data_IF_689320628988
#
_entry.id   IF_689320628988
#
_cell.length_a   1.000
_cell.length_b   1.000
_cell.length_c   1.000
_cell.angle_alpha   90.00
_cell.angle_beta   90.00
_cell.angle_gamma   90.00
#
_symmetry.space_group_name_H-M   'P 1'
#
loop_
_entity.id
_entity.type
_entity.pdbx_description
1 polymer ?
#
# COMPACT_ATOMS: atom_id res chain seq x y z
N UNK A 1 -13.05 11.84 1.63
CA UNK A 1 -12.18 11.39 2.27
C UNK A 1 -10.97 10.81 2.14
N UNK A 2 -10.89 9.73 1.63
CA UNK A 2 -9.92 8.92 0.56
C UNK A 2 -8.84 9.83 0.08
N UNK A 3 -9.36 10.54 -1.06
CA UNK A 3 -8.06 11.57 -2.00
C UNK A 3 -8.07 12.88 -1.33
N UNK A 4 -8.29 13.52 0.20
CA UNK A 4 -8.14 14.49 0.99
C UNK A 4 -6.78 13.58 1.48
N UNK A 5 -6.86 12.29 1.82
CA UNK A 5 -5.57 11.59 2.97
C UNK A 5 -4.83 10.90 1.68
N UNK A 6 -4.98 11.13 0.47
CA UNK A 6 -4.13 10.69 -0.53
C UNK A 6 -3.36 11.92 -1.34
N UNK A 7 -4.13 13.15 -1.31
CA UNK A 7 -3.30 14.39 -1.77
C UNK A 7 -2.29 14.99 -0.87
N UNK A 8 -1.70 14.25 0.25
CA UNK A 8 -0.85 14.81 0.97
C UNK A 8 0.18 14.56 0.55
N UNK A 9 1.39 15.22 -0.21
CA UNK A 9 2.23 14.96 -1.22
C UNK A 9 3.29 13.49 -0.49
N UNK A 10 3.75 13.56 0.63
CA UNK A 10 3.86 12.81 0.73
C UNK A 10 3.98 11.35 0.25
N UNK A 11 2.31 11.04 1.01
CA UNK A 11 2.00 9.47 0.58
C UNK A 11 1.50 9.78 -0.73
N UNK A 12 0.97 10.83 -1.61
CA UNK A 12 1.05 10.89 -2.93
C UNK A 12 2.35 10.11 -3.87
N UNK A 13 3.18 10.53 -3.44
CA UNK A 13 4.94 10.14 -4.40
C UNK A 13 5.11 8.68 -3.89
N UNK A 14 4.77 8.24 -2.71
CA UNK A 14 4.74 6.57 -2.43
C UNK A 14 3.38 5.65 -3.17
N UNK A 15 2.76 6.22 -3.17
CA UNK A 15 1.48 5.79 -3.92
C UNK A 15 1.70 5.58 -5.13
N UNK A 16 2.47 6.68 -6.20
CA UNK A 16 2.74 6.62 -7.78
C UNK A 16 4.20 5.85 -7.46
N UNK A 17 5.13 5.61 -6.87
CA UNK A 17 5.60 4.76 -7.17
C UNK A 17 5.65 3.39 -6.72
N UNK A 18 4.42 2.66 -5.96
CA UNK A 18 4.21 1.55 -5.76
C UNK A 18 3.19 0.96 -7.13
N UNK A 19 2.72 1.82 -7.67
CA UNK A 19 2.01 1.74 -8.63
C UNK A 19 2.85 1.62 -10.14
N UNK A 20 3.72 2.36 -10.12
CA UNK A 20 5.08 2.26 -11.00
C UNK A 20 5.82 0.75 -10.93
N UNK A 21 5.75 0.35 -9.56
CA UNK A 21 6.19 -1.01 -9.40
C UNK A 21 4.82 -2.21 -9.45
N UNK A 22 4.32 -2.05 -9.56
CA UNK A 22 3.51 -3.14 -9.66
C UNK A 22 2.92 -2.96 -11.19
N UNK A 23 2.61 -1.89 -11.95
CA UNK A 23 2.38 -1.96 -13.30
C UNK A 23 3.29 -2.66 -13.94
N UNK A 24 4.58 -2.33 -13.56
CA UNK A 24 5.59 -3.00 -14.34
C UNK A 24 5.78 -4.49 -14.66
N UNK A 25 5.42 -4.68 -12.97
CA UNK A 25 5.91 -6.16 -13.03
C UNK A 25 4.45 -7.09 -13.18
N UNK A 26 2.88 -6.20 -13.47
CA UNK A 26 1.97 -7.04 -13.86
C UNK A 26 2.25 -6.99 -15.63
N UNK A 27 3.00 -6.33 -16.45
CA UNK A 27 2.57 -6.05 -17.61
C UNK A 27 3.55 -6.84 -18.51
N UNK A 28 5.21 -7.01 -17.36
CA UNK A 28 5.81 -7.74 -17.95
C UNK A 28 6.33 -9.04 -17.42
N UNK A 29 5.76 -9.84 -18.82
CA UNK A 29 5.47 -11.46 -18.47
C UNK A 29 6.34 -12.50 -18.26
N UNK A 30 7.75 -12.36 -18.65
CA UNK A 30 8.83 -13.07 -17.34
C UNK A 30 9.21 -12.64 -16.29
N UNK A 31 9.02 -11.17 -15.61
CA UNK A 31 9.16 -10.86 -14.72
C UNK A 31 8.12 -10.98 -13.57
N UNK A 32 6.60 -11.04 -14.34
CA UNK A 32 5.33 -11.34 -13.53
C UNK A 32 5.62 -12.99 -12.95
N UNK A 33 6.16 -13.67 -14.17
CA UNK A 33 5.37 -15.16 -13.77
C UNK A 33 7.30 -15.40 -12.65
N UNK A 34 8.21 -15.13 -12.84
CA UNK A 34 9.16 -15.10 -12.02
C UNK A 34 8.71 -14.66 -10.65
N UNK A 35 8.24 -13.68 -10.30
CA UNK A 35 7.27 -12.99 -9.29
C UNK A 35 6.72 -13.71 -8.48
N UNK A 36 5.59 -14.33 -8.82
CA UNK A 36 4.90 -15.22 -9.13
C UNK A 36 5.29 -16.70 -8.47
N UNK A 37 6.37 -17.26 -9.19
CA UNK A 37 6.93 -18.27 -8.70
C UNK A 37 7.52 -18.23 -7.25
N UNK A 38 8.15 -16.80 -7.65
CA UNK A 38 9.22 -16.62 -6.25
C UNK A 38 7.70 -16.52 -4.77
N UNK A 39 7.08 -15.78 -4.78
CA UNK A 39 5.57 -15.87 -3.88
C UNK A 39 4.87 -17.22 -3.40
N UNK A 40 4.79 -18.07 -4.50
CA UNK A 40 4.10 -19.30 -4.19
C UNK A 40 5.38 -20.24 -3.76
N UNK A 41 6.48 -20.29 -3.69
CA UNK A 41 7.66 -20.99 -3.17
C UNK A 41 7.60 -20.25 -1.74
N UNK A 42 7.81 -19.04 -1.17
CA UNK A 42 7.40 -18.39 0.01
C UNK A 42 6.64 -18.31 0.68
N UNK A 43 5.60 -19.16 0.18
CA UNK A 43 3.56 -18.96 0.67
C UNK A 43 3.54 -17.51 1.38
N UNK A 44 3.79 -16.58 0.09
CA UNK A 44 3.57 -15.20 0.15
C UNK A 44 1.83 -15.26 -0.41
N UNK A 45 0.89 -14.81 0.65
CA UNK A 45 -0.51 -15.83 -0.10
C UNK A 45 -1.20 -13.90 -0.90
N UNK A 46 -0.07 -12.76 -1.32
CA UNK A 46 -0.95 -11.85 -2.13
C UNK A 46 0.08 -12.16 -3.21
N UNK A 47 -0.71 -12.02 -3.98
CA UNK A 47 -0.18 -11.42 -5.52
C UNK A 47 -0.43 -10.24 -5.69
N UNK A 48 0.74 -9.87 -7.08
CA UNK A 48 0.93 -8.07 -7.47
C UNK A 48 -0.77 -8.27 -7.44
N UNK A 49 -1.34 -6.65 -6.89
CA UNK A 49 -2.36 -6.25 -7.93
C UNK A 49 -2.68 -5.20 -8.26
N UNK A 50 -3.10 -4.31 -9.04
CA UNK A 50 -3.39 -3.39 -9.21
C UNK A 50 -4.24 -2.29 -9.08
N UNK A 51 -3.76 -0.98 -8.98
CA UNK A 51 -4.91 0.28 -8.26
C UNK A 51 -6.31 0.73 -9.05
N UNK A 52 -7.15 0.79 -8.72
CA UNK A 52 -8.30 1.25 -8.66
C UNK A 52 -8.45 2.91 -7.80
N UNK A 53 -8.36 3.60 -8.38
CA UNK A 53 -8.20 4.83 -7.99
C UNK A 53 -9.31 5.48 -7.14
N UNK A 54 -10.75 4.54 -7.01
CA UNK A 54 -12.02 4.75 -6.58
C UNK A 54 -12.68 4.43 -5.62
N UNK A 55 -11.42 3.51 -4.67
CA UNK A 55 -11.88 2.81 -3.84
C UNK A 55 -11.06 2.35 -2.49
N UNK A 56 -10.94 2.81 -1.37
CA UNK A 56 -10.07 2.89 -0.05
C UNK A 56 -9.66 1.00 -0.23
N UNK A 57 -10.31 -0.05 -0.09
CA UNK A 57 -9.51 -1.22 -0.46
C UNK A 57 -8.40 -1.18 -1.81
N UNK A 58 -8.70 -0.62 -2.39
CA UNK A 58 -7.71 -0.73 -3.73
C UNK A 58 -6.44 -0.16 -3.37
N UNK A 59 -6.29 1.19 -3.04
CA UNK A 59 -4.84 1.93 -2.31
C UNK A 59 -4.25 0.32 -1.37
N UNK A 60 -5.16 0.34 -0.22
CA UNK A 60 -4.52 -0.45 0.44
C UNK A 60 -3.66 -1.45 -0.10
N UNK A 61 -4.72 -2.24 -0.95
CA UNK A 61 -4.17 -3.56 -1.86
C UNK A 61 -3.05 -3.17 -2.67
N UNK A 62 -2.89 -2.04 -2.89
CA UNK A 62 -1.61 -1.51 -4.12
C UNK A 62 -0.43 -1.51 -3.14
N UNK A 63 -0.39 -0.84 -1.70
CA UNK A 63 0.74 -0.63 -0.90
C UNK A 63 0.86 -2.18 -0.06
N UNK A 64 0.23 -3.04 -0.56
CA UNK A 64 0.29 -4.72 0.70
C UNK A 64 1.27 -5.23 -0.62
N UNK A 65 0.83 -5.30 -1.95
CA UNK A 65 1.08 -5.73 -3.50
C UNK A 65 3.06 -5.27 -3.04
N UNK A 66 3.48 -4.75 -2.45
CA UNK A 66 4.64 -3.64 -2.36
C UNK A 66 5.54 -4.57 -1.07
N UNK A 67 4.75 -4.89 0.00
CA UNK A 67 4.86 -4.82 1.12
C UNK A 67 5.29 -6.85 1.62
N UNK A 68 3.82 -7.31 0.56
CA UNK A 68 4.37 -9.09 0.98
C UNK A 68 5.37 -9.52 0.23
N UNK A 69 5.57 -9.06 -1.05
CA UNK A 69 6.49 -9.90 -1.66
C UNK A 69 7.79 -8.71 -2.15
N UNK A 70 8.18 -8.30 -0.85
CA UNK A 70 9.65 -7.10 -0.91
C UNK A 70 10.59 -8.10 -1.10
N UNK A 71 10.47 -9.05 -1.06
CA UNK A 71 12.07 -10.22 -1.01
C UNK A 71 12.05 -10.59 -2.28
N UNK A 72 11.17 -10.69 -3.09
CA UNK A 72 10.55 -11.05 -4.10
C UNK A 72 11.05 -9.87 -5.23
N UNK A 73 10.96 -9.08 -4.81
CA UNK A 73 11.26 -8.08 -5.86
C UNK A 73 13.16 -7.50 -6.27
N UNK A 74 13.57 -7.27 -5.03
CA UNK A 74 15.00 -7.73 -4.72
C UNK A 74 15.40 -9.59 -5.40
N UNK A 75 15.00 -10.25 -5.47
CA UNK A 75 15.29 -11.85 -5.95
C UNK A 75 14.89 -11.09 -7.70
N UNK A 76 14.27 -10.76 -8.10
CA UNK A 76 13.96 -10.77 -9.50
C UNK A 76 15.64 -9.86 -10.00
N UNK A 77 15.38 -8.74 -9.58
CA UNK A 77 16.87 -8.32 -9.89
C UNK A 77 18.56 -8.68 -9.57
N UNK A 78 17.95 -9.73 -8.51
CA UNK A 78 19.74 -10.93 -8.20
C UNK A 78 19.89 -11.43 -9.56
N UNK A 79 18.52 -12.19 -9.60
CA UNK A 79 18.41 -13.20 -10.87
C UNK A 79 18.74 -12.57 -12.60
N UNK A 80 18.52 -11.29 -12.78
CA UNK A 80 18.91 -10.53 -14.04
C UNK A 80 20.47 -10.37 -13.98
N UNK A 81 21.39 -9.72 -12.77
CA UNK A 81 22.46 -9.82 -12.54
C UNK A 81 23.27 -10.71 -12.68
N UNK A 82 22.99 -11.98 -12.60
CA UNK A 82 23.57 -12.88 -12.63
C UNK A 82 23.32 -14.38 -13.41
N UNK A 83 21.78 -13.91 -14.92
CA UNK A 83 22.08 -14.76 -15.55
C UNK A 83 22.02 -14.28 -17.04
N UNK A 84 22.73 -14.99 -18.31
CA UNK A 84 22.72 -15.43 -19.03
C UNK A 84 21.08 -15.26 -20.07
N UNK A 85 20.16 -15.29 -19.49
CA UNK A 85 18.84 -14.69 -19.41
C UNK A 85 18.44 -13.78 -20.47
N UNK A 86 18.35 -13.75 -21.56
CA UNK A 86 17.39 -12.97 -22.54
C UNK A 86 16.13 -12.64 -22.09
N UNK A 87 16.28 -11.67 -21.53
CA UNK A 87 14.74 -10.71 -21.29
C UNK A 87 14.82 -9.67 -20.90
N UNK A 88 13.83 -9.06 -21.43
CA UNK A 88 13.52 -7.69 -21.42
C UNK A 88 14.11 -6.67 -20.18
N UNK A 89 15.25 -6.63 -19.76
CA UNK A 89 16.01 -5.40 -18.93
C UNK A 89 14.86 -4.87 -17.95
N UNK A 90 15.31 -4.97 -16.55
CA UNK A 90 14.42 -4.12 -15.61
C UNK A 90 15.13 -2.91 -15.49
N UNK A 91 13.99 -1.67 -15.85
CA UNK A 91 14.42 -0.41 -16.12
C UNK A 91 15.37 0.07 -14.86
N UNK A 92 16.12 0.94 -15.31
CA UNK A 92 17.03 1.84 -14.03
C UNK A 92 16.26 2.52 -13.04
N UNK A 93 14.73 2.98 -13.87
CA UNK A 93 13.97 3.49 -12.73
C UNK A 93 13.31 2.23 -11.78
N UNK A 94 12.76 1.34 -12.22
CA UNK A 94 12.20 0.65 -10.81
C UNK A 94 13.29 -0.47 -10.24
N UNK A 95 14.52 -0.41 -10.71
CA UNK A 95 15.97 -1.34 -10.08
C UNK A 95 15.98 -0.35 -8.58
N UNK A 96 16.21 1.05 -9.28
CA UNK A 96 16.10 1.85 -8.03
C UNK A 96 15.04 1.99 -7.17
N UNK A 97 13.69 2.30 -7.35
CA UNK A 97 12.59 1.71 -7.00
C UNK A 97 12.82 0.28 -5.74
N UNK A 98 13.15 -0.59 -6.22
CA UNK A 98 13.35 -1.73 -5.57
C UNK A 98 14.51 -1.33 -4.68
N UNK A 99 15.73 -0.92 -4.98
CA UNK A 99 16.83 -0.87 -4.45
C UNK A 99 16.81 0.47 -2.98
N UNK A 100 15.36 1.33 -3.00
CA UNK A 100 15.44 2.11 -2.09
C UNK A 100 14.62 1.54 -0.60
N UNK A 101 15.27 1.36 0.50
CA UNK A 101 14.91 1.02 1.64
C UNK A 101 13.93 1.81 2.21
N UNK A 102 13.78 2.96 1.80
CA UNK A 102 12.66 4.18 2.81
C UNK A 102 11.19 3.56 2.27
N UNK A 103 11.05 3.34 0.57
CA UNK A 103 10.42 2.60 -0.50
C UNK A 103 9.22 1.60 0.19
N UNK A 104 9.93 0.96 0.68
CA UNK A 104 9.68 -0.76 1.55
C UNK A 104 9.57 -0.14 2.96
N UNK A 105 10.11 0.51 4.07
CA UNK A 105 10.08 0.24 5.21
C UNK A 105 8.74 1.53 5.45
N UNK A 106 8.16 2.28 4.30
CA UNK A 106 7.56 3.52 4.75
C UNK A 106 6.08 2.83 4.11
N UNK A 107 5.62 1.89 3.39
CA UNK A 107 4.40 1.10 2.97
C UNK A 107 3.90 0.28 3.95
N UNK A 108 4.65 -0.22 5.29
CA UNK A 108 3.87 -0.66 6.28
C UNK A 108 3.13 0.44 7.15
N UNK A 109 3.67 1.48 7.16
CA UNK A 109 2.90 2.28 7.97
C UNK A 109 1.73 3.13 7.17
N UNK A 110 2.04 2.75 6.22
CA UNK A 110 0.59 3.21 5.25
C UNK A 110 -0.30 2.13 5.21
N UNK A 111 0.33 0.92 5.15
CA UNK A 111 -0.72 -0.09 4.98
C UNK A 111 -1.59 0.09 6.83
N UNK A 112 -0.87 -0.01 7.75
CA UNK A 112 -1.51 0.39 9.03
C UNK A 112 -2.99 1.39 9.00
N UNK A 113 -2.62 2.71 8.38
CA UNK A 113 -3.51 3.94 8.31
C UNK A 113 -4.47 3.48 7.25
N UNK A 114 -4.50 2.77 6.33
CA UNK A 114 -5.35 2.08 5.36
C UNK A 114 -6.37 1.45 5.51
N UNK A 115 -5.43 0.06 6.71
CA UNK A 115 -6.48 -0.92 7.28
C UNK A 115 -7.48 -0.64 8.72
N UNK A 116 -7.38 0.59 8.82
CA UNK A 116 -8.15 1.17 9.63
C UNK A 116 -8.93 1.53 9.32
N UNK A 117 -8.83 2.12 8.78
CA UNK A 117 -10.04 2.68 7.49
C UNK A 117 -10.83 1.80 6.81
N UNK A 118 -10.10 0.73 6.20
CA UNK A 118 -10.96 -0.35 5.28
C UNK A 118 -11.51 -1.21 5.80
N UNK A 119 -11.10 -1.51 7.10
CA UNK A 119 -11.80 -2.30 8.14
C UNK A 119 -13.09 -2.13 8.86
N UNK A 120 -12.83 -0.80 8.79
CA UNK A 120 -14.13 0.34 9.76
C UNK A 120 -15.36 -0.08 8.57
N UNK A 121 -14.79 0.68 7.50
CA UNK A 121 -15.73 0.45 6.26
C UNK A 121 -16.59 -0.75 5.76
N UNK A 122 -15.32 -1.68 5.99
CA UNK A 122 -16.25 -3.59 5.89
C UNK A 122 -17.10 -3.49 6.90
N UNK A 123 -16.79 -3.55 7.98
CA UNK A 123 -17.72 -4.10 9.59
C UNK A 123 -18.90 -2.70 9.22
N UNK A 124 -19.06 -1.63 8.52
CA UNK A 124 -20.56 -1.03 8.45
C UNK A 124 -21.16 -1.71 7.08
N UNK A 125 -20.73 -2.05 6.18
CA UNK A 125 -21.02 -2.26 5.07
C UNK A 125 -21.52 -3.76 4.95
N UNK A 126 -20.89 -4.33 6.57
CA UNK A 126 -21.62 -6.14 6.60
C UNK A 126 -22.76 -5.82 7.61
N UNK A 127 -22.89 -4.49 8.09
CA UNK A 127 -24.14 -4.88 8.88
C UNK A 127 -25.15 -3.73 8.61
N UNK A 128 -26.22 -4.21 9.57
CA UNK A 128 -27.56 -3.34 8.64
C UNK A 128 -27.12 -2.23 9.87
N UNK A 129 -26.33 -1.30 9.31
CA UNK A 129 -25.29 -0.02 10.57
C UNK A 129 -26.67 1.14 10.78
N UNK A 130 -26.91 1.24 12.31
CA UNK A 130 -27.30 2.24 12.44
C UNK A 130 -25.82 3.52 12.29
N UNK A 131 -26.75 5.11 12.80
CA UNK A 131 -25.82 6.39 13.31
C UNK A 131 -25.25 5.86 13.99
N UNK A 132 -25.50 5.29 15.12
CA UNK A 132 -24.63 4.78 16.48
C UNK A 132 -23.13 4.07 15.82
N UNK A 133 -23.87 3.26 15.28
CA UNK A 133 -22.61 2.51 14.71
C UNK A 133 -21.70 3.20 13.31
N UNK A 134 -21.74 3.91 12.76
CA UNK A 134 -21.29 4.57 12.60
C UNK A 134 -20.31 5.78 12.93
N UNK A 135 -20.70 6.45 14.10
CA UNK A 135 -19.98 7.13 14.95
C UNK A 135 -19.05 6.43 16.25
N UNK A 136 -19.56 5.44 16.11
CA UNK A 136 -18.63 4.19 16.77
C UNK A 136 -16.95 3.94 16.03
N UNK A 137 -17.72 3.73 14.81
CA UNK A 137 -16.61 3.26 14.26
C UNK A 137 -15.64 4.89 13.65
N UNK A 138 -15.94 5.71 13.17
CA UNK A 138 -15.28 6.80 13.24
C UNK A 138 -14.65 6.84 14.61
N UNK A 139 -15.15 6.76 15.67
CA UNK A 139 -14.25 7.19 17.42
C UNK A 139 -13.35 6.43 16.94
N UNK A 140 -13.79 4.66 16.74
CA UNK A 140 -12.75 3.94 16.77
C UNK A 140 -11.53 3.90 15.78
N UNK A 141 -11.80 4.27 15.11
CA UNK A 141 -10.58 5.04 13.74
C UNK A 141 -10.09 5.86 14.02
N UNK A 142 -10.72 7.14 14.35
CA UNK A 142 -9.54 8.15 15.04
C UNK A 142 -8.53 7.61 16.23
N UNK A 143 -9.01 7.11 17.14
CA UNK A 143 -8.37 6.66 18.08
C UNK A 143 -6.89 5.79 18.13
N UNK A 144 -7.64 4.25 17.14
CA UNK A 144 -6.89 3.50 16.34
C UNK A 144 -5.61 4.46 15.65
N UNK A 145 -6.25 5.40 14.58
CA UNK A 145 -4.79 6.00 14.13
C UNK A 145 -3.89 7.11 14.85
N UNK A 146 -4.53 7.84 16.23
CA UNK A 146 -3.93 8.34 17.12
C UNK A 146 -2.23 7.23 17.63
N UNK A 147 -2.69 6.11 18.06
CA UNK A 147 -2.06 5.36 18.33
C UNK A 147 -1.38 4.42 17.24
N UNK A 148 -0.90 5.07 16.02
CA UNK A 148 -0.23 4.41 15.37
C UNK A 148 1.59 5.15 15.55
N UNK A 149 2.20 4.28 16.15
CA UNK A 149 3.60 4.77 16.31
C UNK A 149 4.10 4.90 14.32
N UNK A 150 4.83 6.13 13.93
CA UNK A 150 5.35 6.43 13.11
C UNK A 150 6.26 7.20 13.25
N UNK A 151 7.69 7.04 12.56
CA UNK A 151 8.77 7.80 11.88
C UNK A 151 7.85 9.35 12.32
N UNK A 152 9.00 10.31 12.58
CA UNK A 152 8.78 11.47 12.85
C UNK A 152 8.65 12.33 11.52
N UNK A 153 9.10 11.88 10.07
CA UNK A 153 8.22 12.28 8.97
C UNK A 153 7.32 12.44 8.78
N UNK A 154 6.42 11.32 8.98
CA UNK A 154 5.02 10.64 9.14
C UNK A 154 4.35 11.08 9.83
N UNK A 155 4.74 12.01 11.08
CA UNK A 155 3.56 12.67 11.62
C UNK A 155 2.54 13.67 11.21
N UNK A 156 3.33 14.35 10.37
CA UNK A 156 2.48 15.80 9.51
C UNK A 156 1.21 15.08 8.99
N UNK A 157 1.81 13.24 7.94
CA UNK A 157 0.53 12.51 7.48
C UNK A 157 -0.26 11.67 8.77
N UNK A 158 0.30 11.48 9.65
CA UNK A 158 -0.70 11.44 11.01
C UNK A 158 -1.83 12.19 11.26
N UNK A 159 -0.98 13.67 11.51
CA UNK A 159 -1.84 14.21 11.93
C UNK A 159 -3.03 14.89 10.75
N UNK A 160 -2.98 14.80 9.65
CA UNK A 160 -3.58 15.10 8.63
C UNK A 160 -5.02 14.14 8.43
N UNK A 161 -4.51 13.05 8.65
CA UNK A 161 -5.63 11.41 9.04
C UNK A 161 -6.66 11.93 9.75
N UNK A 162 -5.53 12.25 11.23
CA UNK A 162 -6.67 12.98 12.46
C UNK A 162 -7.59 14.11 12.43
N UNK A 163 -7.16 14.91 11.59
CA UNK A 163 -7.82 16.54 10.85
C UNK A 163 -8.72 15.84 9.80
N UNK A 164 -8.76 14.93 9.13
CA UNK A 164 -9.74 14.04 8.22
C UNK A 164 -10.87 13.45 8.57
N UNK A 165 -10.71 12.90 9.36
CA UNK A 165 -11.49 11.96 10.45
C UNK A 165 -12.53 12.57 10.92
N UNK A 166 -11.42 13.79 12.02
CA UNK A 166 -12.05 14.84 13.04
C UNK A 166 -13.06 15.39 11.97
N UNK A 167 -13.20 16.04 10.75
CA UNK A 167 -13.93 16.81 10.05
C UNK A 167 -15.18 16.03 9.83
N UNK A 168 -15.22 14.92 9.27
CA UNK A 168 -16.60 13.90 9.13
C UNK A 168 -16.75 13.95 10.54
N UNK A 169 -16.41 13.54 11.73
CA UNK A 169 -17.13 13.34 12.76
C UNK A 169 -18.02 14.75 13.13
N UNK A 170 -17.86 15.93 12.67
CA UNK A 170 -18.87 17.13 13.24
C UNK A 170 -19.42 17.59 11.98
N UNK A 171 -19.72 17.03 10.62
CA UNK A 171 -20.55 17.56 9.79
C UNK A 171 -21.97 16.19 9.81
#
# INVERSE_FOLDING_TARGET
>A
MAKDIFTQPLVEGIVKANELLVNFFSTSGFWHETLEAWCKENKVQHSIQTACETRWYSMATVCLSIVKPAQGFHFCIALQSNSDVDTSAIGANIRKLIEDRDHFTTNPILVKFLFSVVDAIGRLESANSTIGDIWKELTTTYFMTKKIDVYPHFEPFKEHCLNVIQKCSIT
#
